data_IF_519804978253
#
_entry.id   IF_519804978253
#
_cell.length_a   1.000
_cell.length_b   1.000
_cell.length_c   1.000
_cell.angle_alpha   90.00
_cell.angle_beta   90.00
_cell.angle_gamma   90.00
#
_symmetry.space_group_name_H-M   'P 1'
#
loop_
_entity.id
_entity.type
_entity.pdbx_description
1 polymer ?
#
# COMPACT_ATOMS: atom_id res chain seq x y z
N UNK A 1 1.03 -37.88 -13.74
CA UNK A 1 1.73 -39.54 -14.94
C UNK A 1 1.39 -38.76 -16.38
N UNK A 2 2.61 -37.92 -17.03
CA UNK A 2 2.18 -37.41 -18.31
C UNK A 2 3.83 -37.30 -18.37
N UNK A 3 4.21 -38.43 -19.20
CA UNK A 3 4.31 -38.58 -20.52
C UNK A 3 5.68 -38.33 -21.19
N UNK A 4 6.62 -39.58 -20.70
CA UNK A 4 7.68 -39.36 -21.13
C UNK A 4 7.66 -40.30 -22.84
N UNK A 5 8.23 -38.93 -23.34
CA UNK A 5 8.62 -39.57 -25.22
C UNK A 5 9.69 -39.15 -25.32
N UNK A 6 10.53 -40.46 -25.27
CA UNK A 6 11.30 -40.96 -25.87
C UNK A 6 12.67 -40.21 -26.54
N UNK A 7 13.51 -40.67 -26.08
CA UNK A 7 15.63 -40.43 -26.92
C UNK A 7 15.31 -40.93 -28.10
N UNK A 8 15.89 -40.62 -29.06
CA UNK A 8 15.99 -40.99 -30.08
C UNK A 8 17.87 -40.67 -30.74
N UNK A 9 19.13 -41.23 -29.52
CA UNK A 9 20.49 -40.78 -30.43
C UNK A 9 20.76 -41.39 -31.64
N UNK A 10 20.98 -40.85 -32.74
CA UNK A 10 21.40 -41.58 -33.77
C UNK A 10 22.53 -40.08 -34.45
N UNK A 11 23.43 -39.74 -34.95
CA UNK A 11 24.35 -41.24 -35.41
C UNK A 11 25.85 -40.14 -35.30
N UNK A 12 26.66 -41.25 -35.46
CA UNK A 12 27.56 -41.41 -36.01
C UNK A 12 29.28 -40.64 -35.82
N UNK A 13 30.27 -41.12 -35.55
CA UNK A 13 31.76 -40.24 -35.38
C UNK A 13 32.12 -39.77 -36.70
N UNK A 14 32.13 -38.19 -37.08
CA UNK A 14 32.95 -37.80 -38.16
C UNK A 14 33.76 -36.71 -37.01
N UNK A 15 35.31 -36.43 -37.63
CA UNK A 15 36.37 -35.99 -36.87
C UNK A 15 35.93 -34.26 -37.96
N UNK A 16 35.91 -33.69 -37.40
CA UNK A 16 36.51 -31.79 -37.46
C UNK A 16 35.92 -30.80 -36.89
N UNK A 17 36.34 -30.31 -36.07
CA UNK A 17 36.26 -28.47 -35.43
C UNK A 17 35.07 -28.17 -35.13
N UNK A 18 34.87 -27.79 -33.76
CA UNK A 18 34.67 -26.66 -33.62
C UNK A 18 32.74 -26.71 -33.18
N UNK A 19 32.61 -27.10 -32.09
CA UNK A 19 31.78 -26.11 -31.41
C UNK A 19 31.08 -27.31 -29.87
N UNK A 20 31.95 -27.08 -28.90
CA UNK A 20 31.17 -27.75 -27.51
C UNK A 20 29.93 -27.04 -27.55
N UNK A 21 28.49 -27.11 -28.01
CA UNK A 21 27.54 -27.01 -27.43
C UNK A 21 27.84 -26.98 -25.83
N UNK A 22 27.81 -26.69 -25.01
CA UNK A 22 27.28 -26.05 -23.67
C UNK A 22 26.30 -25.88 -23.85
N UNK A 23 24.69 -26.88 -23.31
CA UNK A 23 23.52 -26.85 -23.31
C UNK A 23 24.13 -26.23 -21.77
N UNK A 24 23.86 -24.49 -21.93
CA UNK A 24 23.00 -23.67 -21.03
C UNK A 24 22.11 -23.87 -21.16
N UNK A 25 21.47 -25.28 -20.07
CA UNK A 25 20.39 -24.98 -19.83
C UNK A 25 19.96 -23.95 -18.71
N UNK A 26 19.60 -22.74 -19.35
CA UNK A 26 18.80 -21.97 -18.84
C UNK A 26 17.78 -22.65 -17.45
N UNK A 27 17.86 -22.60 -16.61
CA UNK A 27 16.64 -23.01 -15.39
C UNK A 27 16.28 -21.80 -15.66
N UNK A 28 15.09 -21.51 -16.68
CA UNK A 28 14.55 -20.14 -15.97
C UNK A 28 13.41 -20.57 -14.63
N UNK A 29 14.05 -20.30 -13.97
CA UNK A 29 13.55 -19.90 -12.10
C UNK A 29 12.35 -19.39 -12.43
N UNK A 30 11.26 -20.49 -12.33
CA UNK A 30 9.72 -20.54 -12.04
C UNK A 30 9.66 -19.21 -10.91
N UNK A 31 9.10 -18.52 -11.69
CA UNK A 31 9.59 -16.73 -10.43
C UNK A 31 7.78 -17.15 -9.25
N UNK A 32 8.23 -17.90 -8.42
CA UNK A 32 7.61 -17.60 -7.54
C UNK A 32 6.10 -16.73 -7.03
N UNK A 33 4.90 -16.94 -8.13
CA UNK A 33 3.59 -16.27 -8.06
C UNK A 33 3.63 -15.49 -6.79
N UNK A 34 4.01 -14.42 -6.73
CA UNK A 34 3.50 -13.78 -5.18
C UNK A 34 2.02 -13.61 -5.46
N UNK A 35 1.46 -13.51 -3.69
CA UNK A 35 -0.03 -13.31 -3.50
C UNK A 35 0.09 -11.44 -3.73
N UNK A 36 -0.94 -10.92 -4.54
CA UNK A 36 -1.15 -9.76 -4.16
C UNK A 36 -1.90 -9.12 -3.26
N UNK A 37 -1.90 -8.32 -2.66
CA UNK A 37 -2.23 -7.77 -1.23
C UNK A 37 -2.80 -6.22 -0.62
N UNK A 38 -3.20 -6.12 0.25
CA UNK A 38 -3.53 -4.45 0.49
C UNK A 38 -2.65 -3.88 2.35
N UNK A 39 -2.03 -2.62 1.84
CA UNK A 39 -1.92 -2.12 3.09
C UNK A 39 -3.08 -1.82 3.72
N UNK A 40 -3.47 -2.35 5.65
CA UNK A 40 -4.50 -1.83 5.99
C UNK A 40 -3.92 -1.48 7.16
N UNK A 41 -2.49 -0.71 7.61
CA UNK A 41 -1.85 0.29 8.05
C UNK A 41 -2.13 1.61 7.69
N UNK A 42 -3.16 2.44 8.72
CA UNK A 42 -3.65 3.69 8.13
C UNK A 42 -2.85 4.76 8.19
N UNK A 43 -2.08 4.65 9.05
CA UNK A 43 -0.35 5.26 9.11
C UNK A 43 0.44 4.82 8.24
N UNK A 44 0.14 4.04 7.11
CA UNK A 44 1.39 3.24 6.03
C UNK A 44 1.43 2.06 6.95
N UNK A 45 2.22 1.30 5.95
CA UNK A 45 2.79 0.07 6.51
C UNK A 45 4.32 0.41 6.27
N UNK A 46 4.95 -0.06 7.09
CA UNK A 46 6.31 0.00 7.01
C UNK A 46 6.96 -1.42 6.57
N UNK A 47 8.16 -0.87 5.56
CA UNK A 47 8.75 -2.43 4.81
C UNK A 47 10.07 -2.16 5.99
N UNK A 48 10.61 -3.56 6.11
CA UNK A 48 11.39 -3.56 7.17
C UNK A 48 12.66 -4.53 6.63
N UNK A 49 13.89 -4.40 6.56
CA UNK A 49 15.15 -5.69 6.23
C UNK A 49 14.90 -7.09 7.31
N UNK A 50 14.68 -6.87 8.10
CA UNK A 50 14.48 -8.06 9.29
C UNK A 50 12.80 -8.21 9.69
N UNK A 51 12.46 -9.48 9.68
CA UNK A 51 11.03 -9.53 10.82
C UNK A 51 10.91 -9.08 11.99
N UNK A 52 11.27 -8.11 12.22
CA UNK A 52 11.08 -7.14 13.90
C UNK A 52 10.70 -6.27 13.81
N UNK A 53 10.42 -5.59 15.11
CA UNK A 53 10.16 -4.03 15.16
C UNK A 53 11.74 -3.10 14.94
N UNK A 54 12.42 -3.63 15.10
CA UNK A 54 13.74 -2.95 15.52
C UNK A 54 14.79 -2.80 14.72
N UNK A 55 14.44 -3.78 13.58
CA UNK A 55 15.11 -3.97 12.45
C UNK A 55 15.31 -2.70 11.39
N UNK A 56 16.09 -1.96 10.63
CA UNK A 56 16.10 -0.66 9.93
C UNK A 56 14.69 -0.70 8.66
N UNK A 57 14.19 0.47 8.81
CA UNK A 57 13.19 0.81 7.75
C UNK A 57 13.56 1.01 6.95
N UNK A 58 13.21 0.29 5.66
CA UNK A 58 13.79 0.12 4.43
C UNK A 58 12.95 1.12 3.66
N UNK A 59 11.54 1.38 3.71
CA UNK A 59 10.53 2.16 3.21
C UNK A 59 8.81 1.97 3.65
N UNK A 60 7.77 2.64 3.14
CA UNK A 60 6.31 2.86 3.66
C UNK A 60 5.80 2.49 2.49
N UNK A 61 4.71 1.72 3.19
CA UNK A 61 4.03 1.18 1.55
C UNK A 61 2.37 2.04 2.41
N UNK A 62 2.23 2.94 1.24
CA UNK A 62 1.15 4.04 2.21
C UNK A 62 -0.75 3.05 2.01
N UNK A 63 -1.17 3.42 2.71
CA UNK A 63 -2.72 2.90 3.15
C UNK A 63 -3.23 2.59 2.13
N UNK A 64 -4.17 1.67 1.84
CA UNK A 64 -4.58 0.80 0.61
C UNK A 64 -3.77 0.67 -0.76
N UNK A 65 -3.11 0.83 -0.73
CA UNK A 65 -1.86 0.25 -1.79
C UNK A 65 -1.56 -0.87 -1.93
N UNK A 66 -1.63 -1.48 -3.25
CA UNK A 66 -1.17 -2.95 -3.34
C UNK A 66 0.15 -2.86 -3.58
N UNK A 67 0.54 -4.45 -2.62
CA UNK A 67 1.65 -4.70 -2.96
C UNK A 67 1.57 -6.37 -3.04
N UNK A 68 3.12 -6.57 -3.02
CA UNK A 68 3.07 -8.24 -3.93
C UNK A 68 3.90 -8.92 -2.38
N UNK A 69 3.12 -10.13 -1.82
CA UNK A 69 3.60 -11.25 -0.73
C UNK A 69 4.34 -12.15 -1.36
N UNK A 70 5.29 -12.22 -1.22
CA UNK A 70 6.05 -13.59 -1.82
C UNK A 70 6.26 -14.75 -0.98
N UNK A 71 6.56 -14.52 0.50
CA UNK A 71 6.57 -15.50 1.02
C UNK A 71 6.02 -15.14 3.03
N UNK A 72 5.75 -15.60 3.81
CA UNK A 72 5.41 -15.80 5.63
C UNK A 72 6.50 -16.53 6.02
N UNK A 73 7.23 -15.86 6.63
CA UNK A 73 7.78 -16.77 8.18
C UNK A 73 7.95 -16.33 9.16
N UNK A 74 7.90 -17.09 10.31
CA UNK A 74 8.20 -16.79 11.75
C UNK A 74 6.81 -17.30 12.63
N UNK A 75 6.75 -17.05 13.38
CA UNK A 75 5.35 -17.38 14.14
C UNK A 75 4.19 -15.93 14.19
N UNK A 76 3.30 -16.35 14.51
CA UNK A 76 2.06 -15.55 15.18
C UNK A 76 2.83 -14.61 15.98
N UNK A 77 2.58 -13.53 15.69
CA UNK A 77 3.15 -12.50 16.61
C UNK A 77 1.92 -11.29 17.10
N UNK A 78 1.97 -10.76 18.34
CA UNK A 78 0.68 -9.72 18.40
C UNK A 78 1.99 -7.79 18.03
N UNK A 79 1.41 -7.21 17.30
CA UNK A 79 1.57 -6.00 17.72
C UNK A 79 1.12 -4.82 17.33
N UNK A 80 0.82 -4.13 17.74
CA UNK A 80 -0.41 -2.62 18.03
C UNK A 80 -1.73 -3.60 18.00
N UNK A 81 -1.77 -4.83 19.10
CA UNK A 81 -3.06 -5.36 18.89
C UNK A 81 -3.65 -5.82 18.27
N UNK A 82 -2.38 -6.19 17.10
CA UNK A 82 -3.43 -6.74 15.71
C UNK A 82 -2.24 -8.40 15.85
N UNK A 83 -2.95 -9.57 15.52
CA UNK A 83 -2.26 -11.03 15.59
C UNK A 83 -1.47 -11.13 13.92
N UNK A 84 -0.29 -11.22 13.82
CA UNK A 84 -0.18 -12.07 12.30
C UNK A 84 1.78 -12.12 12.16
N UNK A 85 1.69 -13.10 11.22
CA UNK A 85 3.11 -13.25 10.52
C UNK A 85 3.33 -12.40 10.49
N UNK A 86 5.21 -12.43 10.16
CA UNK A 86 5.94 -11.65 9.28
C UNK A 86 5.77 -12.14 7.79
N UNK A 87 5.66 -11.10 7.12
CA UNK A 87 5.57 -11.48 5.59
C UNK A 87 6.98 -11.01 4.65
N UNK A 88 7.48 -11.59 3.97
CA UNK A 88 8.43 -11.20 2.91
C UNK A 88 7.29 -10.35 1.72
N UNK A 89 7.89 -8.96 1.34
CA UNK A 89 7.05 -8.45 0.26
C UNK A 89 7.96 -7.85 -0.70
N UNK A 90 7.43 -7.25 -1.97
CA UNK A 90 7.78 -6.75 -3.27
C UNK A 90 6.51 -5.45 -3.13
N UNK A 91 7.11 -4.32 -3.09
CA UNK A 91 6.51 -3.03 -3.31
C UNK A 91 7.39 -2.20 -3.97
N UNK A 92 6.90 -1.60 -5.41
CA UNK A 92 7.75 -0.75 -6.37
C UNK A 92 9.16 -0.72 -6.18
N UNK A 93 9.63 -2.17 -6.53
CA UNK A 93 11.43 -2.58 -6.71
C UNK A 93 11.78 -2.53 -5.22
N UNK A 94 11.10 -1.84 -4.05
CA UNK A 94 11.89 -2.19 -2.67
C UNK A 94 11.20 -3.95 -2.21
N UNK A 95 12.03 -4.75 -1.85
CA UNK A 95 11.48 -5.96 -0.95
C UNK A 95 12.27 -5.78 0.54
N UNK A 96 11.38 -6.36 1.57
CA UNK A 96 11.70 -6.34 2.70
C UNK A 96 10.29 -7.31 3.05
N UNK A 97 10.51 -6.93 4.40
CA UNK A 97 9.46 -7.88 5.71
C UNK A 97 8.26 -6.49 6.30
N UNK A 98 7.21 -7.19 6.03
CA UNK A 98 6.22 -6.08 6.57
C UNK A 98 5.59 -6.98 7.57
N UNK A 99 4.92 -6.31 8.88
CA UNK A 99 4.24 -7.14 9.59
C UNK A 99 3.01 -7.69 9.24
N UNK A 100 2.33 -8.74 8.63
CA UNK A 100 1.09 -9.61 8.18
C UNK A 100 0.04 -9.24 8.91
N UNK A 101 -0.23 -9.07 10.01
CA UNK A 101 -1.30 -8.26 10.72
C UNK A 101 -1.99 -7.21 10.16
N UNK A 102 -1.10 -6.44 9.18
CA UNK A 102 -2.09 -5.24 8.81
C UNK A 102 -2.14 -5.81 7.00
N UNK A 103 -2.30 -6.67 7.24
CA UNK A 103 -2.39 -7.02 5.21
C UNK A 103 -3.69 -7.37 4.99
N UNK A 104 -4.06 -6.94 4.06
CA UNK A 104 -5.57 -7.36 3.44
C UNK A 104 -5.55 -8.04 2.05
N UNK A 105 -6.32 -9.29 2.20
CA UNK A 105 -7.60 -9.40 0.57
C UNK A 105 -7.94 -9.00 -0.08
N UNK A 106 -8.77 -7.86 0.81
CA UNK A 106 -9.72 -7.09 0.28
C UNK A 106 -9.17 -5.68 0.01
N UNK A 107 -9.36 -4.37 -0.68
CA UNK A 107 -8.64 -2.95 -0.58
C UNK A 107 -9.61 -1.98 0.36
N UNK A 108 -8.81 -2.20 1.68
CA UNK A 108 -9.46 -1.27 2.47
C UNK A 108 -10.51 0.15 2.40
N UNK A 109 -11.38 0.62 3.08
CA UNK A 109 -12.01 1.32 2.61
C UNK A 109 -11.15 2.73 2.68
N UNK A 110 -11.66 3.93 1.89
CA UNK A 110 -10.90 5.06 1.51
C UNK A 110 -10.82 5.93 3.00
N UNK A 111 -10.08 6.26 3.35
CA UNK A 111 -9.61 6.91 4.53
C UNK A 111 -10.34 8.37 4.20
N UNK A 112 -11.63 8.79 4.89
CA UNK A 112 -12.39 9.64 5.19
C UNK A 112 -11.77 10.59 6.01
N UNK A 113 -10.72 11.56 5.79
CA UNK A 113 -10.30 12.64 6.54
C UNK A 113 -11.42 13.52 7.03
N UNK A 114 -11.84 13.52 8.13
CA UNK A 114 -12.48 14.79 8.28
C UNK A 114 -12.29 15.95 8.42
N UNK A 115 -12.97 16.81 7.43
CA UNK A 115 -12.66 17.64 7.21
C UNK A 115 -13.68 19.26 8.23
N UNK A 116 -12.88 19.33 9.51
CA UNK A 116 -13.33 20.30 10.90
C UNK A 116 -14.02 21.05 10.37
N UNK A 117 -13.63 21.44 9.35
CA UNK A 117 -14.12 22.78 8.59
C UNK A 117 -15.28 22.94 7.50
N UNK A 118 -15.92 21.70 7.21
CA UNK A 118 -16.77 21.65 6.06
C UNK A 118 -18.20 21.74 6.06
N UNK A 119 -18.46 22.07 7.58
CA UNK A 119 -20.12 22.14 8.30
C UNK A 119 -20.25 23.75 8.04
N UNK A 120 -18.36 24.61 8.45
CA UNK A 120 -18.36 25.86 7.81
C UNK A 120 -18.21 26.83 6.60
N UNK A 121 -17.39 26.05 5.72
CA UNK A 121 -17.72 26.44 4.30
C UNK A 121 -18.84 26.09 3.94
N UNK A 122 -20.01 24.60 3.98
CA UNK A 122 -21.50 25.18 3.71
C UNK A 122 -21.62 25.78 4.01
N UNK A 123 -21.69 26.28 5.58
CA UNK A 123 -22.55 27.89 5.99
C UNK A 123 -22.22 29.01 4.73
N UNK A 124 -20.96 29.37 5.34
CA UNK A 124 -20.67 30.47 4.35
C UNK A 124 -21.21 30.41 3.12
N UNK A 125 -20.68 29.31 1.93
CA UNK A 125 -20.91 29.46 0.29
C UNK A 125 -22.86 29.70 0.84
N UNK A 126 -23.59 29.21 1.65
CA UNK A 126 -24.85 29.47 1.68
C UNK A 126 -25.16 30.97 1.69
N UNK A 127 -24.54 31.96 2.60
CA UNK A 127 -24.22 33.18 3.04
C UNK A 127 -23.58 34.38 1.85
N UNK A 128 -22.39 33.57 0.55
CA UNK A 128 -21.78 33.97 -0.23
C UNK A 128 -23.00 34.20 -1.49
N UNK A 129 -24.17 33.01 -1.39
CA UNK A 129 -25.24 33.15 -2.58
C UNK A 129 -26.67 34.33 -2.81
N UNK A 130 -26.44 34.85 -1.00
CA UNK A 130 -27.31 36.06 -0.58
C UNK A 130 -26.59 37.36 -1.12
N UNK A 131 -26.60 37.87 -1.95
CA UNK A 131 -26.46 38.94 -2.96
C UNK A 131 -25.39 40.09 -1.11
N UNK A 132 -24.57 40.62 -1.20
CA UNK A 132 -24.03 41.22 -0.10
C UNK A 132 -24.17 42.32 0.05
N UNK A 133 -25.39 42.47 1.00
CA UNK A 133 -26.46 43.17 1.82
C UNK A 133 -26.42 43.39 2.82
N UNK A 134 -27.32 43.60 3.65
CA UNK A 134 -27.78 43.79 5.36
C UNK A 134 -28.26 41.84 5.18
N UNK A 135 -28.61 41.63 5.00
CA UNK A 135 -28.47 40.16 5.02
C UNK A 135 -27.40 38.89 5.38
N UNK A 136 -25.94 39.21 5.00
CA UNK A 136 -24.91 38.89 5.07
C UNK A 136 -24.45 39.15 6.46
N UNK A 137 -24.48 40.31 7.34
CA UNK A 137 -24.39 40.59 8.62
C UNK A 137 -25.20 39.41 9.31
N UNK A 138 -26.51 38.97 9.25
CA UNK A 138 -27.61 38.19 9.56
C UNK A 138 -27.03 36.74 9.33
N UNK A 139 -26.62 36.15 8.38
CA UNK A 139 -26.50 35.01 8.02
C UNK A 139 -25.32 34.63 8.98
N UNK A 140 -23.95 35.37 9.25
CA UNK A 140 -23.01 35.09 9.55
C UNK A 140 -23.24 34.96 11.04
N UNK A 141 -23.74 35.52 11.58
CA UNK A 141 -24.48 35.51 13.27
C UNK A 141 -25.31 34.11 13.44
N UNK A 142 -26.36 33.38 12.37
CA UNK A 142 -26.54 31.78 12.91
C UNK A 142 -24.97 30.76 12.74
N UNK A 143 -24.24 30.90 11.70
CA UNK A 143 -22.45 30.50 11.51
C UNK A 143 -22.31 30.76 13.16
N UNK A 144 -22.32 31.96 13.67
CA UNK A 144 -21.48 32.12 14.50
C UNK A 144 -21.36 31.16 16.04
N UNK A 145 -22.74 30.61 16.50
CA UNK A 145 -22.64 30.22 17.86
C UNK A 145 -22.26 28.80 17.73
N UNK A 146 -21.34 28.18 16.73
CA UNK A 146 -20.82 27.37 16.96
C UNK A 146 -18.84 27.31 16.77
N UNK A 147 -18.69 28.46 16.88
CA UNK A 147 -17.37 29.11 16.50
C UNK A 147 -16.32 29.19 17.71
N UNK A 148 -16.99 29.06 18.88
CA UNK A 148 -15.93 28.59 19.97
C UNK A 148 -15.15 27.67 20.53
N UNK A 149 -13.89 27.92 19.84
CA UNK A 149 -12.73 27.24 19.90
C UNK A 149 -12.18 26.76 18.44
N UNK A 150 -12.59 26.78 17.27
CA UNK A 150 -12.23 26.68 16.07
C UNK A 150 -11.51 27.75 15.21
N UNK A 151 -11.88 29.13 15.60
CA UNK A 151 -11.90 30.20 14.66
C UNK A 151 -10.26 30.40 14.20
N UNK A 152 -8.96 30.27 14.72
CA UNK A 152 -7.83 30.51 14.14
C UNK A 152 -7.94 29.09 13.12
N UNK A 153 -8.21 28.43 13.52
CA UNK A 153 -8.00 27.03 11.84
C UNK A 153 -9.00 26.80 11.05
N UNK A 154 -10.07 27.24 10.75
CA UNK A 154 -11.04 27.34 9.80
C UNK A 154 -11.31 28.54 9.17
N UNK A 155 -11.10 29.91 9.68
CA UNK A 155 -11.24 31.55 9.31
C UNK A 155 -10.55 31.34 7.96
N UNK A 156 -11.45 31.84 6.97
CA UNK A 156 -10.70 31.77 5.48
C UNK A 156 -9.98 33.48 5.23
N UNK A 157 -10.03 33.79 6.09
CA UNK A 157 -9.41 35.05 6.03
C UNK A 157 -8.70 35.59 7.20
N UNK A 158 -8.07 34.14 7.94
CA UNK A 158 -6.87 34.32 8.63
C UNK A 158 -5.83 33.74 8.14
N UNK A 159 -5.88 32.59 7.12
CA UNK A 159 -5.16 32.27 6.37
C UNK A 159 -4.15 32.41 5.71
#
# INVERSE_FOLDING_TARGET
MKGCKSARVATSIFLAALFVALAACETETEGEKGISMYAAAQSGLIIRSEPTTESAKLGLIPYGSSLTVLEQAGDTTTILGRQGRWSKVEFQGIQGWVFGGFLSANAPPKLVKEDKCAPFKKCYAKCEELLAGPGYEMCMDECYPAWAGLEAACDPNLQ
#
